data_IF_122041852592
#
_entry.id   IF_122041852592
#
_cell.length_a   1.000
_cell.length_b   1.000
_cell.length_c   1.000
_cell.angle_alpha   90.00
_cell.angle_beta   90.00
_cell.angle_gamma   90.00
#
_symmetry.space_group_name_H-M   'P 1'
#
loop_
_entity.id
_entity.type
_entity.pdbx_description
1 polymer ?
#
# COMPACT_ATOMS: atom_id res chain seq x y z
N UNK A 1 4.04 -54.23 -31.39
CA UNK A 1 4.50 -53.57 -30.23
C UNK A 1 5.86 -52.64 -29.94
N UNK A 2 5.63 -51.86 -30.18
CA UNK A 2 7.78 -51.42 -30.24
C UNK A 2 6.98 -49.82 -28.93
N UNK A 3 6.93 -50.22 -27.61
CA UNK A 3 7.27 -49.50 -26.86
C UNK A 3 8.69 -48.97 -26.70
N UNK A 4 9.12 -47.76 -27.77
CA UNK A 4 10.14 -46.98 -28.02
C UNK A 4 11.00 -46.74 -26.49
N UNK A 5 11.95 -46.25 -26.19
CA UNK A 5 12.61 -46.05 -24.95
C UNK A 5 12.54 -44.38 -24.74
N UNK A 6 12.36 -43.58 -26.17
CA UNK A 6 12.02 -42.30 -26.12
C UNK A 6 10.68 -41.49 -25.84
N UNK A 7 9.56 -42.22 -25.75
CA UNK A 7 8.70 -41.72 -24.88
C UNK A 7 8.70 -41.62 -23.16
N UNK A 8 9.52 -42.47 -22.57
CA UNK A 8 9.62 -41.96 -21.15
C UNK A 8 10.59 -40.98 -20.81
N UNK A 9 11.86 -40.42 -22.08
CA UNK A 9 13.00 -39.30 -21.40
C UNK A 9 12.25 -38.35 -21.74
N UNK A 10 11.72 -38.11 -22.90
CA UNK A 10 10.72 -36.99 -23.40
C UNK A 10 9.97 -36.76 -22.41
N UNK A 11 8.92 -37.70 -21.62
CA UNK A 11 8.34 -36.99 -20.52
C UNK A 11 8.94 -36.37 -19.38
N UNK A 12 10.21 -37.31 -18.62
CA UNK A 12 10.95 -36.44 -17.77
C UNK A 12 11.80 -35.74 -18.12
N UNK A 13 11.89 -35.24 -19.09
CA UNK A 13 12.63 -33.43 -19.67
C UNK A 13 11.42 -32.49 -19.38
N UNK A 14 10.22 -32.91 -20.07
CA UNK A 14 8.72 -32.21 -19.92
C UNK A 14 8.36 -31.88 -18.30
N UNK A 15 8.62 -32.69 -17.65
CA UNK A 15 8.40 -32.57 -15.94
C UNK A 15 9.39 -32.19 -15.07
N UNK A 16 10.46 -32.27 -15.68
CA UNK A 16 11.63 -31.68 -14.98
C UNK A 16 11.53 -29.72 -15.22
N UNK A 17 11.09 -29.57 -16.52
CA UNK A 17 11.38 -28.05 -17.30
C UNK A 17 10.01 -27.46 -16.61
N UNK A 18 8.66 -28.35 -15.95
CA UNK A 18 7.64 -27.74 -15.72
C UNK A 18 7.78 -27.17 -14.06
N UNK A 19 8.55 -28.02 -13.50
CA UNK A 19 8.84 -28.23 -12.07
C UNK A 19 9.69 -26.99 -11.95
N UNK A 20 10.26 -26.26 -12.70
CA UNK A 20 11.48 -25.49 -12.36
C UNK A 20 10.69 -24.15 -12.91
N UNK A 21 9.76 -24.45 -13.79
CA UNK A 21 9.01 -23.24 -13.90
C UNK A 21 8.18 -23.21 -12.65
N UNK A 22 7.32 -23.89 -12.07
CA UNK A 22 6.39 -23.61 -11.34
C UNK A 22 7.13 -23.12 -10.01
N UNK A 23 8.70 -23.71 -9.13
CA UNK A 23 9.31 -23.09 -8.17
C UNK A 23 9.88 -21.57 -8.91
N UNK A 24 10.04 -21.23 -10.11
CA UNK A 24 10.42 -20.27 -10.40
C UNK A 24 9.11 -19.10 -9.76
N UNK A 25 7.91 -19.29 -10.56
CA UNK A 25 6.46 -18.64 -10.07
C UNK A 25 6.50 -18.53 -8.49
N UNK A 26 6.31 -19.85 -8.14
CA UNK A 26 6.38 -19.71 -6.67
C UNK A 26 7.07 -18.56 -5.82
N UNK A 27 8.29 -18.60 -6.30
CA UNK A 27 9.65 -17.78 -5.63
C UNK A 27 9.08 -16.38 -6.07
N UNK A 28 8.70 -16.14 -6.89
CA UNK A 28 8.57 -14.91 -8.06
C UNK A 28 7.05 -13.89 -6.70
N UNK A 29 5.89 -14.89 -6.80
CA UNK A 29 4.80 -14.57 -5.53
C UNK A 29 5.03 -14.64 -4.02
N UNK A 30 5.78 -15.40 -3.57
CA UNK A 30 6.41 -15.13 -2.29
C UNK A 30 7.19 -14.22 -2.41
N UNK A 31 8.03 -13.43 -3.11
CA UNK A 31 8.94 -12.03 -3.00
C UNK A 31 7.57 -11.51 -3.58
N UNK A 32 6.67 -10.94 -4.26
CA UNK A 32 5.88 -10.16 -4.31
C UNK A 32 4.75 -10.09 -3.15
N UNK A 33 4.64 -11.11 -2.06
CA UNK A 33 3.98 -11.02 -1.19
C UNK A 33 5.08 -10.33 -0.41
N UNK A 34 5.66 -10.64 0.12
CA UNK A 34 6.76 -10.09 1.54
C UNK A 34 7.17 -8.87 1.09
N UNK A 35 7.24 -8.32 -0.36
CA UNK A 35 7.12 -6.54 -0.72
C UNK A 35 5.83 -6.20 -0.28
N UNK A 36 4.62 -6.90 -0.48
CA UNK A 36 3.85 -6.03 -0.06
C UNK A 36 3.22 -6.02 1.46
N UNK A 37 3.38 -6.81 2.24
CA UNK A 37 3.56 -7.53 3.57
C UNK A 37 4.59 -6.35 3.92
N UNK A 38 5.75 -5.86 3.33
CA UNK A 38 6.63 -5.05 3.66
C UNK A 38 6.20 -3.28 3.93
N UNK A 39 5.58 -3.20 2.49
CA UNK A 39 4.91 -1.82 2.09
C UNK A 39 3.63 -1.41 3.34
N UNK A 40 2.56 -2.18 3.40
CA UNK A 40 1.96 -2.58 4.37
C UNK A 40 2.01 -2.56 5.67
N UNK A 41 3.33 -3.08 5.85
CA UNK A 41 3.99 -2.76 7.70
C UNK A 41 4.92 -1.03 7.61
N UNK A 42 5.26 -0.13 6.80
CA UNK A 42 5.64 0.73 6.36
C UNK A 42 4.64 1.84 6.40
N UNK A 43 3.52 1.55 5.37
CA UNK A 43 2.48 2.56 5.27
C UNK A 43 1.56 2.25 6.86
N UNK A 44 1.58 1.61 7.83
CA UNK A 44 0.81 1.35 8.75
C UNK A 44 1.26 2.51 10.22
N UNK A 45 2.53 2.71 10.25
CA UNK A 45 3.34 3.15 10.88
C UNK A 45 3.44 4.54 10.00
N UNK A 46 3.71 4.96 8.78
CA UNK A 46 3.42 6.23 8.32
C UNK A 46 2.51 6.87 7.73
N UNK A 47 1.23 5.87 8.20
CA UNK A 47 -0.76 6.47 8.57
C UNK A 47 -0.69 7.89 9.51
N UNK A 48 -0.20 7.19 10.75
CA UNK A 48 0.17 8.16 11.89
C UNK A 48 0.67 9.42 11.66
N UNK A 49 2.15 9.19 11.34
CA UNK A 49 2.56 10.88 11.01
C UNK A 49 2.07 11.39 9.82
N UNK A 50 2.06 10.72 8.91
CA UNK A 50 1.22 11.56 7.27
C UNK A 50 -0.24 12.45 8.07
N UNK A 51 -0.70 11.33 8.87
CA UNK A 51 -2.08 12.01 9.74
C UNK A 51 -2.06 13.38 10.31
N UNK A 52 -0.91 13.18 11.43
CA UNK A 52 -0.41 13.62 11.90
C UNK A 52 0.13 15.66 11.35
N UNK A 53 0.93 15.34 10.31
CA UNK A 53 1.17 16.36 9.30
C UNK A 53 0.34 17.06 8.48
N UNK A 54 -0.51 16.13 8.16
CA UNK A 54 -1.97 16.62 7.26
C UNK A 54 -2.35 17.31 8.19
N UNK A 55 -2.56 16.78 9.71
CA UNK A 55 -3.63 17.63 10.46
C UNK A 55 -3.27 19.07 11.18
N UNK A 56 -1.43 19.15 11.13
CA UNK A 56 -0.58 20.46 11.27
C UNK A 56 -1.09 21.26 10.19
N UNK A 57 -0.95 21.12 9.07
CA UNK A 57 -0.46 21.78 8.04
C UNK A 57 -2.29 22.31 7.93
N UNK A 58 -3.48 21.45 7.84
CA UNK A 58 -4.58 21.92 8.28
C UNK A 58 -4.85 23.15 9.15
N UNK A 59 -4.44 23.03 10.39
CA UNK A 59 -4.65 23.93 11.49
C UNK A 59 -3.16 24.67 11.16
N UNK A 60 -2.51 24.95 10.38
CA UNK A 60 -1.58 25.49 10.61
C UNK A 60 -1.76 27.04 10.13
N UNK A 61 -1.98 27.95 11.30
CA UNK A 61 -2.19 29.04 10.76
C UNK A 61 -1.14 29.93 9.86
N UNK A 62 -1.64 31.14 9.17
CA UNK A 62 0.08 31.61 8.19
C UNK A 62 0.33 32.93 9.32
N UNK A 63 1.66 32.69 9.97
CA UNK A 63 2.63 33.77 10.15
C UNK A 63 2.04 35.11 9.87
N UNK A 64 1.66 35.83 10.36
CA UNK A 64 1.67 37.36 9.73
C UNK A 64 -0.15 37.91 9.49
N UNK A 65 -1.23 36.96 9.61
CA UNK A 65 -2.36 37.27 9.63
C UNK A 65 -2.77 37.73 11.30
N UNK A 66 -3.26 38.58 11.19
CA UNK A 66 -4.34 39.29 12.34
C UNK A 66 -5.28 38.06 13.04
N UNK A 67 -5.96 37.28 11.75
CA UNK A 67 -7.20 36.89 11.92
C UNK A 67 -6.45 35.25 11.56
N UNK A 68 -6.71 34.28 12.04
CA UNK A 68 -6.39 32.61 11.86
C UNK A 68 -7.59 32.01 10.81
N UNK A 69 -7.51 32.88 9.42
CA UNK A 69 -8.55 32.49 8.51
C UNK A 69 -7.64 30.79 7.18
N UNK A 70 -8.15 29.97 7.98
CA UNK A 70 -7.42 28.48 7.24
C UNK A 70 -8.00 28.74 5.67
N UNK A 71 -6.81 28.45 4.95
CA UNK A 71 -7.05 28.68 3.02
C UNK A 71 -8.22 27.46 2.95
N UNK A 72 -8.73 26.46 3.52
CA UNK A 72 -9.83 25.89 2.99
C UNK A 72 -11.33 26.11 3.66
N UNK A 73 -10.90 27.80 4.94
CA UNK A 73 -12.24 28.05 5.44
C UNK A 73 -12.94 29.02 4.41
N UNK A 74 -12.19 28.90 2.94
CA UNK A 74 -12.72 29.99 2.17
C UNK A 74 -13.96 29.16 1.31
N UNK A 75 -14.26 28.22 1.49
CA UNK A 75 -14.93 27.16 0.70
C UNK A 75 -15.61 26.28 1.57
N UNK A 76 -17.00 26.70 1.71
CA UNK A 76 -18.35 25.92 2.58
C UNK A 76 -18.27 24.27 2.24
N UNK A 77 -18.56 24.10 0.86
CA UNK A 77 -17.54 22.54 0.78
C UNK A 77 -16.33 22.27 1.24
N UNK A 78 -15.42 22.92 0.89
CA UNK A 78 -14.05 22.26 1.77
C UNK A 78 -13.91 22.31 3.03
N UNK A 79 -14.47 23.56 3.90
CA UNK A 79 -15.15 22.90 4.81
C UNK A 79 -15.35 21.86 5.49
N UNK A 80 -17.10 21.36 5.17
CA UNK A 80 -17.47 20.36 5.61
C UNK A 80 -16.65 18.94 4.87
N UNK A 81 -15.82 18.87 4.13
CA UNK A 81 -15.44 17.50 3.77
C UNK A 81 -13.67 17.37 4.96
N UNK A 82 -13.29 18.34 4.71
CA UNK A 82 -12.30 18.93 5.78
C UNK A 82 -11.91 18.76 7.51
N UNK A 83 -13.65 19.16 8.09
CA UNK A 83 -13.93 18.72 9.65
C UNK A 83 -13.76 17.64 9.11
N UNK A 84 -14.66 16.64 8.28
CA UNK A 84 -15.45 15.08 8.37
C UNK A 84 -13.41 14.22 8.01
N UNK A 85 -12.38 14.79 7.50
CA UNK A 85 -11.01 14.10 7.60
C UNK A 85 -10.31 14.62 8.98
N UNK A 86 -10.74 15.19 9.23
CA UNK A 86 -10.26 16.48 11.06
C UNK A 86 -10.74 15.13 11.91
N UNK A 87 -11.87 14.86 12.39
CA UNK A 87 -12.94 14.14 12.81
C UNK A 87 -12.59 12.62 12.81
N UNK A 88 -12.28 12.06 11.39
CA UNK A 88 -11.84 11.05 10.91
C UNK A 88 -10.47 10.64 11.76
N UNK A 89 -9.55 11.66 11.85
CA UNK A 89 -8.51 11.32 11.54
C UNK A 89 -8.51 11.75 13.56
N UNK A 90 -8.63 12.39 13.85
CA UNK A 90 -8.54 12.40 15.82
C UNK A 90 -9.76 10.89 16.21
N UNK A 91 -10.68 10.29 15.90
CA UNK A 91 -11.32 9.00 16.01
C UNK A 91 -10.49 7.90 15.70
N UNK A 92 -9.38 8.09 15.03
CA UNK A 92 -9.04 6.89 14.47
C UNK A 92 -7.56 7.21 15.22
N UNK A 93 -6.64 8.35 15.58
CA UNK A 93 -6.03 7.71 16.37
C UNK A 93 -5.67 8.46 17.75
N UNK A 94 -6.87 8.96 18.48
CA UNK A 94 -6.93 9.20 19.97
C UNK A 94 -5.81 10.30 20.68
N UNK A 95 -6.00 11.16 19.50
CA UNK A 95 -5.08 12.42 19.99
C UNK A 95 -5.85 13.45 20.38
#
# INVERSE_FOLDING_TARGET
>A
MFGGPGSSLSRWYINEKSSLRIVFMLRFIARCLCILLILNLCLLPLRRPIACYIHYILLQCPSGASWCILWWQKSAYLEKVIWKLIDYIESTYDI
#
